data_IF_147798963467
#
_entry.id   IF_147798963467
#
_cell.length_a   1.000
_cell.length_b   1.000
_cell.length_c   1.000
_cell.angle_alpha   90.00
_cell.angle_beta   90.00
_cell.angle_gamma   90.00
#
_symmetry.space_group_name_H-M   'P 1'
#
loop_
_entity.id
_entity.type
_entity.pdbx_description
1 polymer ?
#
# COMPACT_ATOMS: atom_id res chain seq x y z
N UNK A 1 -15.34 -19.43 -24.84
CA UNK A 1 -15.77 -19.65 -23.72
C UNK A 1 -15.68 -20.96 -22.93
N UNK A 2 -14.87 -22.04 -23.28
CA UNK A 2 -14.36 -23.29 -22.74
C UNK A 2 -12.63 -22.57 -21.88
N UNK A 3 -12.52 -22.04 -22.68
CA UNK A 3 -10.83 -21.64 -22.65
C UNK A 3 -10.67 -20.48 -22.00
N UNK A 4 -11.41 -20.05 -21.91
CA UNK A 4 -12.09 -18.52 -21.05
C UNK A 4 -12.12 -19.18 -19.54
N UNK A 5 -12.88 -19.76 -19.23
CA UNK A 5 -13.09 -20.53 -17.66
C UNK A 5 -12.17 -21.63 -17.71
N UNK A 6 -11.36 -21.80 -18.29
CA UNK A 6 -10.19 -22.76 -17.66
C UNK A 6 -9.33 -21.57 -17.22
N UNK A 7 -8.86 -20.36 -17.63
CA UNK A 7 -8.02 -19.69 -17.52
C UNK A 7 -8.46 -18.79 -16.42
N UNK A 8 -9.69 -18.88 -16.06
CA UNK A 8 -10.10 -17.90 -15.20
C UNK A 8 -10.24 -19.18 -13.73
N UNK A 9 -10.24 -20.25 -14.09
CA UNK A 9 -10.00 -21.52 -12.78
C UNK A 9 -8.83 -21.87 -12.50
N UNK A 10 -8.13 -21.57 -13.17
CA UNK A 10 -6.28 -21.50 -12.84
C UNK A 10 -5.90 -20.59 -12.15
N UNK A 11 -5.90 -19.42 -12.30
CA UNK A 11 -6.40 -17.70 -11.88
C UNK A 11 -6.39 -17.80 -10.52
N UNK A 12 -7.70 -18.77 -10.67
CA UNK A 12 -8.36 -19.02 -8.88
C UNK A 12 -7.44 -19.43 -8.01
N UNK A 13 -7.23 -21.00 -9.15
CA UNK A 13 -6.13 -21.52 -7.82
C UNK A 13 -4.78 -21.35 -7.34
N UNK A 14 -4.34 -20.11 -8.40
CA UNK A 14 -2.73 -19.97 -8.18
C UNK A 14 -3.20 -19.04 -7.22
N UNK A 15 -4.38 -18.29 -6.99
CA UNK A 15 -4.37 -17.16 -5.72
C UNK A 15 -4.63 -17.70 -4.71
N UNK A 16 -5.66 -18.52 -5.22
CA UNK A 16 -6.03 -19.61 -3.77
C UNK A 16 -4.25 -20.44 -2.72
N UNK A 17 -3.81 -20.51 -3.82
CA UNK A 17 -2.65 -21.60 -3.57
C UNK A 17 -1.97 -20.60 -3.02
N UNK A 18 -1.60 -19.44 -3.61
CA UNK A 18 -0.26 -18.26 -3.19
C UNK A 18 -1.40 -17.52 -1.37
N UNK A 19 -2.24 -17.16 -1.50
CA UNK A 19 -2.91 -17.27 -0.41
C UNK A 19 -2.71 -17.96 0.96
N UNK A 20 -2.79 -19.31 0.61
CA UNK A 20 -2.36 -20.87 1.74
C UNK A 20 -0.75 -20.49 2.34
N UNK A 21 0.03 -20.09 0.91
CA UNK A 21 1.71 -20.09 1.62
C UNK A 21 1.53 -18.89 2.24
N UNK A 22 0.98 -17.49 1.87
CA UNK A 22 1.41 -16.33 2.29
C UNK A 22 1.01 -16.71 3.87
N UNK A 23 0.05 -17.47 4.23
CA UNK A 23 -0.52 -17.63 5.71
C UNK A 23 0.99 -18.25 6.49
N UNK A 24 1.46 -19.56 5.81
CA UNK A 24 2.77 -20.02 6.57
C UNK A 24 3.91 -19.20 6.51
N UNK A 25 4.10 -18.33 5.34
CA UNK A 25 5.50 -17.74 5.31
C UNK A 25 4.96 -16.32 6.55
N UNK A 26 4.27 -15.92 6.71
CA UNK A 26 3.78 -15.24 7.70
C UNK A 26 4.16 -15.58 9.10
N UNK A 27 3.20 -17.02 9.65
CA UNK A 27 4.21 -17.47 10.71
C UNK A 27 5.36 -17.28 11.04
N UNK A 28 5.97 -18.43 9.84
CA UNK A 28 7.51 -17.88 9.66
C UNK A 28 8.36 -17.16 10.08
N UNK A 29 7.94 -15.63 9.38
CA UNK A 29 8.71 -14.67 9.15
C UNK A 29 8.18 -14.09 10.96
N UNK A 30 7.26 -14.71 11.54
CA UNK A 30 7.21 -13.61 12.19
C UNK A 30 7.56 -14.00 13.76
N UNK A 31 8.15 -15.64 13.57
CA UNK A 31 9.01 -16.52 14.50
C UNK A 31 10.27 -15.92 13.85
N UNK A 32 11.09 -15.69 13.43
CA UNK A 32 12.17 -15.41 13.14
C UNK A 32 12.52 -14.34 13.39
N UNK A 33 11.34 -13.23 13.49
CA UNK A 33 11.54 -11.82 13.84
C UNK A 33 11.13 -11.82 15.53
N UNK A 34 10.42 -12.49 15.84
CA UNK A 34 10.65 -12.86 17.61
C UNK A 34 12.00 -13.28 17.97
N UNK A 35 12.67 -14.16 17.53
CA UNK A 35 13.93 -14.55 17.97
C UNK A 35 14.78 -13.44 17.52
N UNK A 36 14.83 -12.44 16.64
CA UNK A 36 15.80 -11.84 16.66
C UNK A 36 15.49 -10.38 17.43
N UNK A 37 14.45 -9.98 18.14
CA UNK A 37 13.82 -8.69 18.91
C UNK A 37 14.64 -9.17 19.91
N UNK A 38 13.99 -10.33 20.43
CA UNK A 38 14.47 -11.39 22.01
C UNK A 38 16.04 -11.18 21.78
N UNK A 39 17.09 -11.08 20.95
CA UNK A 39 18.04 -11.21 21.00
C UNK A 39 19.13 -10.07 20.90
N UNK A 40 18.15 -8.75 20.19
CA UNK A 40 18.32 -7.73 20.35
C UNK A 40 18.21 -7.20 21.26
N UNK A 41 17.15 -7.03 22.25
CA UNK A 41 16.71 -7.20 23.36
C UNK A 41 18.12 -7.37 24.58
N UNK A 42 18.90 -8.24 25.14
CA UNK A 42 19.50 -8.98 24.99
C UNK A 42 20.74 -8.51 25.22
N UNK A 43 21.29 -7.96 23.86
CA UNK A 43 22.10 -7.37 23.22
C UNK A 43 22.44 -6.07 23.80
N UNK A 44 21.55 -5.47 23.88
CA UNK A 44 21.24 -3.62 24.08
C UNK A 44 21.37 -3.76 25.81
N UNK A 45 21.09 -4.56 26.74
CA UNK A 45 21.11 -4.88 28.33
C UNK A 45 22.56 -4.64 28.52
N UNK A 46 23.33 -5.22 27.44
CA UNK A 46 24.85 -6.03 27.90
C UNK A 46 25.78 -5.09 27.02
N UNK A 47 25.24 -3.65 26.06
CA UNK A 47 26.33 -3.00 25.03
C UNK A 47 26.65 -2.10 26.08
N UNK A 48 27.50 -1.53 26.08
CA UNK A 48 28.02 -0.74 26.13
C UNK A 48 28.02 0.46 25.56
N UNK A 49 27.56 1.78 26.17
CA UNK A 49 27.17 2.95 25.61
C UNK A 49 27.75 3.70 24.34
N UNK A 50 27.08 4.18 23.66
CA UNK A 50 27.92 4.85 22.47
C UNK A 50 27.68 4.13 21.32
N UNK A 51 28.62 3.71 20.37
CA UNK A 51 28.59 3.10 19.01
C UNK A 51 28.18 1.88 19.32
N UNK A 52 28.04 0.73 20.48
CA UNK A 52 27.54 -0.47 19.78
C UNK A 52 25.84 -0.11 20.07
N UNK A 53 25.30 0.61 21.03
CA UNK A 53 23.91 0.96 21.35
C UNK A 53 23.61 1.38 20.39
N UNK A 54 23.58 2.06 19.60
CA UNK A 54 23.61 2.76 18.21
C UNK A 54 23.56 2.03 17.01
N UNK A 55 24.57 0.81 17.14
CA UNK A 55 24.51 0.46 15.83
C UNK A 55 23.16 -0.98 15.94
N UNK A 56 23.36 -1.65 17.18
CA UNK A 56 21.55 -2.49 17.83
C UNK A 56 20.39 -1.46 17.50
N UNK A 57 19.79 -0.62 18.16
CA UNK A 57 19.41 0.32 17.54
C UNK A 57 18.96 0.48 15.78
N UNK A 58 20.07 0.21 14.79
CA UNK A 58 19.56 1.01 13.29
C UNK A 58 19.31 -0.87 12.96
N UNK A 59 20.39 -1.93 13.90
CA UNK A 59 19.69 -3.37 13.07
C UNK A 59 18.19 -3.35 13.95
N UNK A 60 18.03 -2.92 14.50
CA UNK A 60 16.25 -3.02 15.49
C UNK A 60 15.47 -2.04 14.65
N UNK A 61 15.71 -1.18 14.05
CA UNK A 61 15.00 -0.41 12.80
C UNK A 61 14.86 -0.87 11.83
N UNK A 62 15.72 -1.77 11.18
CA UNK A 62 16.05 -2.19 10.48
C UNK A 62 14.72 -3.65 10.26
N UNK A 63 14.59 -4.25 11.33
CA UNK A 63 14.04 -5.63 11.29
C UNK A 63 12.77 -5.00 11.75
N UNK A 64 12.26 -3.88 12.02
CA UNK A 64 11.11 -3.70 12.23
C UNK A 64 10.31 -2.97 10.65
N UNK A 65 11.19 -2.44 10.11
CA UNK A 65 10.92 -2.21 8.89
C UNK A 65 10.82 -3.26 7.66
N UNK A 66 11.78 -4.17 7.60
CA UNK A 66 11.16 -5.71 7.25
C UNK A 66 9.93 -6.49 7.90
N UNK A 67 9.56 -6.37 9.17
CA UNK A 67 8.41 -6.76 9.43
C UNK A 67 7.34 -6.57 8.82
N UNK A 68 7.36 -4.55 9.07
CA UNK A 68 6.24 -3.71 8.38
C UNK A 68 6.29 -4.29 6.73
N UNK A 69 7.23 -4.35 6.04
CA UNK A 69 7.23 -5.03 4.72
C UNK A 69 7.01 -6.37 4.07
N UNK A 70 7.43 -7.19 4.96
CA UNK A 70 6.91 -8.33 5.30
C UNK A 70 5.51 -8.65 5.32
N UNK A 71 4.47 -8.05 6.19
CA UNK A 71 3.27 -7.97 6.59
C UNK A 71 2.07 -7.58 5.35
N UNK A 72 2.95 -6.08 4.80
CA UNK A 72 2.29 -5.88 3.85
C UNK A 72 2.21 -6.36 2.36
N UNK A 73 3.42 -6.94 2.16
CA UNK A 73 3.03 -7.55 0.94
C UNK A 73 2.32 -9.00 1.28
N UNK A 74 2.35 -9.69 1.97
CA UNK A 74 1.66 -10.91 2.51
C UNK A 74 0.28 -10.46 2.60
N UNK A 75 -0.13 -9.41 3.19
CA UNK A 75 -2.01 -9.03 3.14
C UNK A 75 -1.97 -8.78 1.99
N UNK A 76 -1.40 -7.98 0.92
CA UNK A 76 -1.61 -7.72 -0.26
C UNK A 76 -1.50 -9.04 -1.23
N UNK A 77 -1.11 -10.05 -1.09
CA UNK A 77 -0.90 -11.32 -1.61
C UNK A 77 -2.63 -11.75 -1.48
N UNK A 78 -3.09 -12.07 -0.42
CA UNK A 78 -4.22 -12.65 0.26
C UNK A 78 -5.46 -12.12 -0.18
N UNK A 79 -5.35 -11.22 -0.23
CA UNK A 79 -6.47 -9.96 -1.01
C UNK A 79 -7.65 -10.88 -2.19
N UNK A 80 -8.68 -10.79 -2.17
CA UNK A 80 -9.36 -11.55 -3.55
C UNK A 80 -9.37 -10.55 -4.57
N UNK A 81 -9.11 -10.48 -5.45
CA UNK A 81 -9.31 -9.54 -6.62
C UNK A 81 -10.50 -9.13 -6.81
N UNK A 82 -11.69 -8.19 -7.62
CA UNK A 82 -12.55 -7.59 -8.01
C UNK A 82 -13.82 -7.98 -6.44
N UNK A 83 -13.57 -7.54 -5.60
CA UNK A 83 -14.31 -7.70 -4.48
C UNK A 83 -14.59 -6.10 -4.01
N UNK A 84 -15.78 -5.48 -4.29
CA UNK A 84 -16.05 -4.20 -3.87
C UNK A 84 -16.77 -4.10 -2.70
N UNK A 85 -16.19 -3.59 -1.74
CA UNK A 85 -16.50 -3.92 -0.13
C UNK A 85 -16.66 -2.21 0.23
N UNK A 86 -17.02 -1.76 1.60
CA UNK A 86 -16.66 -1.06 2.01
C UNK A 86 -15.35 -0.70 3.02
N UNK A 87 -14.62 0.38 2.30
CA UNK A 87 -13.09 0.78 2.57
C UNK A 87 -12.69 1.98 3.06
N UNK A 88 -12.50 2.37 3.82
CA UNK A 88 -11.67 3.36 4.50
C UNK A 88 -10.37 3.86 4.06
N UNK A 89 -10.71 5.13 3.04
CA UNK A 89 -9.54 5.47 2.24
C UNK A 89 -8.05 5.78 3.04
N UNK A 90 -8.09 6.28 4.42
CA UNK A 90 -6.62 6.38 5.07
C UNK A 90 -6.25 4.79 5.56
N UNK A 91 -7.13 4.15 6.32
CA UNK A 91 -6.48 2.49 6.28
C UNK A 91 -6.12 2.03 5.00
N UNK A 92 -6.24 2.09 3.98
CA UNK A 92 -6.12 1.46 2.93
C UNK A 92 -4.47 1.95 2.64
N UNK A 93 -4.48 3.32 2.19
CA UNK A 93 -3.17 3.91 2.31
C UNK A 93 -2.28 3.45 3.15
N UNK A 94 -2.56 3.66 4.38
CA UNK A 94 -1.61 3.83 5.56
C UNK A 94 -0.89 2.14 4.99
N UNK A 95 -2.03 0.85 5.31
CA UNK A 95 -1.44 -0.68 4.99
C UNK A 95 -0.64 -0.87 3.79
N UNK A 96 -0.81 0.02 2.26
CA UNK A 96 0.05 0.35 1.26
C UNK A 96 1.34 0.97 1.63
N UNK A 97 1.16 1.93 2.47
CA UNK A 97 2.69 3.04 2.47
C UNK A 97 3.56 2.09 2.88
N UNK A 98 4.22 1.45 3.00
CA UNK A 98 5.11 0.22 3.20
C UNK A 98 5.42 0.07 1.68
N UNK A 99 4.79 -0.46 1.10
CA UNK A 99 5.19 -1.11 -0.05
C UNK A 99 5.41 -0.08 -1.13
N UNK A 100 4.75 0.99 -1.27
CA UNK A 100 4.91 2.46 -1.88
C UNK A 100 6.12 3.21 -1.52
N UNK A 101 6.78 2.99 -0.19
CA UNK A 101 7.87 3.38 0.21
C UNK A 101 9.59 2.54 -0.31
N UNK A 102 9.06 1.17 -0.54
CA UNK A 102 10.25 -0.23 -0.59
C UNK A 102 10.34 0.10 -2.25
N UNK A 103 9.20 0.71 -3.28
CA UNK A 103 8.97 0.94 -4.42
C UNK A 103 10.02 1.99 -5.44
N UNK A 104 9.28 3.12 -4.29
CA UNK A 104 10.05 4.42 -4.15
C UNK A 104 10.76 4.47 -3.39
N UNK A 105 12.71 4.00 -3.66
CA UNK A 105 13.86 4.17 -3.22
C UNK A 105 14.22 5.44 -3.24
N UNK A 106 14.19 6.12 -1.45
CA UNK A 106 14.95 7.26 -1.75
C UNK A 106 14.13 8.15 -0.06
N UNK A 107 15.08 9.05 0.61
CA UNK A 107 14.53 9.83 1.38
C UNK A 107 13.55 10.76 0.64
N UNK A 108 12.24 11.13 0.99
CA UNK A 108 11.12 12.03 0.88
C UNK A 108 11.14 11.95 -0.63
N UNK A 109 10.88 10.57 -0.93
CA UNK A 109 10.32 10.51 -2.27
C UNK A 109 8.83 10.09 -2.74
N UNK A 110 8.05 9.39 -1.13
CA UNK A 110 6.53 9.65 -0.89
C UNK A 110 6.33 9.96 0.70
N UNK A 111 5.09 11.33 0.24
CA UNK A 111 4.47 12.04 0.96
C UNK A 111 3.32 11.17 1.19
N UNK A 112 2.93 10.57 2.76
CA UNK A 112 0.94 10.53 2.70
C UNK A 112 0.65 11.05 3.95
N UNK A 113 -0.30 11.78 3.50
CA UNK A 113 -0.76 12.27 4.35
C UNK A 113 -2.74 12.04 4.52
N UNK A 114 -2.83 11.73 5.99
CA UNK A 114 -4.11 10.56 6.09
C UNK A 114 -4.94 11.56 7.15
N UNK A 115 -6.18 11.26 6.32
CA UNK A 115 -7.53 12.08 7.09
C UNK A 115 -7.27 11.30 8.58
N UNK A 116 -7.99 11.60 9.71
CA UNK A 116 -7.63 11.47 11.18
C UNK A 116 -9.07 10.07 11.18
N UNK A 117 -9.96 10.64 10.31
CA UNK A 117 -10.94 9.91 10.39
C UNK A 117 -11.62 10.41 8.65
N UNK A 118 -11.87 9.68 8.14
CA UNK A 118 -12.59 9.64 6.87
C UNK A 118 -13.81 8.08 6.69
N UNK A 119 -15.19 8.67 5.99
CA UNK A 119 -16.01 8.21 5.79
C UNK A 119 -15.62 6.48 4.95
N UNK A 120 -16.70 5.21 5.44
CA UNK A 120 -16.24 4.53 4.57
C UNK A 120 -16.97 4.96 2.50
N UNK A 121 -16.32 4.27 2.10
CA UNK A 121 -16.66 4.23 0.64
C UNK A 121 -16.24 3.21 0.10
N UNK A 122 -17.52 2.94 -1.00
CA UNK A 122 -17.39 1.48 -1.54
C UNK A 122 -16.22 1.67 -3.01
N UNK A 123 -15.37 0.73 -2.69
CA UNK A 123 -14.08 0.06 -3.82
C UNK A 123 -13.58 -1.21 -3.52
N UNK A 124 -13.23 -1.18 -5.16
CA UNK A 124 -12.16 -2.58 -5.19
C UNK A 124 -11.32 -2.35 -4.29
N UNK A 125 -10.93 -2.75 -3.28
CA UNK A 125 -9.07 -1.90 -2.47
C UNK A 125 -8.15 -2.87 -3.13
N UNK A 126 -8.19 -3.71 -3.48
CA UNK A 126 -7.49 -4.42 -4.60
C UNK A 126 -6.89 -3.85 -6.30
N UNK A 127 -7.69 -3.07 -6.78
CA UNK A 127 -7.53 -2.65 -8.18
C UNK A 127 -7.21 -0.69 -7.36
N UNK A 128 -7.35 -0.10 -6.56
CA UNK A 128 -6.68 1.05 -6.36
C UNK A 128 -5.07 0.76 -5.56
N UNK A 129 -4.85 -0.13 -4.79
CA UNK A 129 -3.46 -0.92 -4.47
C UNK A 129 -2.66 -0.94 -5.74
N UNK A 130 -3.11 -2.00 -6.60
CA UNK A 130 -2.39 -2.43 -7.83
C UNK A 130 -1.97 -1.16 -8.35
N UNK A 131 -3.17 -0.22 -8.66
CA UNK A 131 -2.97 1.24 -9.65
C UNK A 131 -1.74 2.03 -9.18
N UNK A 132 -1.75 1.96 -7.73
CA UNK A 132 -0.99 2.99 -7.25
C UNK A 132 0.44 2.25 -7.13
N UNK A 133 0.97 0.91 -7.12
CA UNK A 133 1.64 0.50 -7.11
C UNK A 133 2.62 0.54 -8.24
N UNK A 134 1.69 0.08 -9.26
CA UNK A 134 1.97 0.27 -10.93
C UNK A 134 2.60 1.80 -10.76
N UNK A 135 1.33 2.57 -10.33
CA UNK A 135 2.07 4.16 -10.55
C UNK A 135 3.44 4.25 -9.71
N UNK A 136 3.70 3.70 -8.85
CA UNK A 136 5.00 4.07 -7.84
C UNK A 136 6.17 3.29 -8.81
N UNK A 137 6.06 2.30 -9.24
CA UNK A 137 6.97 1.82 -10.19
C UNK A 137 7.58 2.35 -11.27
N UNK A 138 6.38 2.99 -12.14
CA UNK A 138 6.60 4.13 -13.16
C UNK A 138 7.52 4.86 -13.16
N UNK A 139 6.99 5.50 -11.60
CA UNK A 139 7.96 7.17 -11.29
C UNK A 139 9.14 6.19 -10.76
N UNK A 140 9.22 5.39 -10.31
CA UNK A 140 10.50 5.01 -9.48
C UNK A 140 11.97 4.44 -11.18
N UNK A 141 11.05 4.38 -11.84
CA UNK A 141 12.08 3.84 -13.18
C UNK A 141 12.22 4.78 -14.09
N UNK A 142 11.45 6.23 -13.73
CA UNK A 142 11.51 7.67 -14.47
C UNK A 142 12.08 8.39 -13.64
N UNK A 143 12.21 8.46 -12.64
CA UNK A 143 12.80 9.81 -11.64
C UNK A 143 13.18 9.45 -10.30
N UNK A 144 14.35 8.43 -10.00
CA UNK A 144 14.59 7.50 -9.61
C UNK A 144 15.49 8.49 -8.26
N UNK A 145 15.16 9.67 -8.30
CA UNK A 145 15.70 10.88 -7.27
C UNK A 145 14.85 12.10 -6.88
N UNK A 146 14.54 12.31 -5.95
CA UNK A 146 13.79 13.48 -5.07
C UNK A 146 12.35 13.35 -4.84
N UNK A 147 11.43 14.11 -4.52
CA UNK A 147 10.42 14.21 -4.05
C UNK A 147 9.27 13.34 -5.17
N UNK A 148 8.49 12.32 -5.48
CA UNK A 148 8.60 11.40 -6.30
C UNK A 148 6.37 11.60 -6.42
N UNK A 149 6.36 11.17 -5.28
CA UNK A 149 4.75 10.71 -5.05
C UNK A 149 4.24 11.15 -3.90
N UNK A 150 2.81 12.17 -4.17
CA UNK A 150 2.38 12.69 -2.75
C UNK A 150 0.77 12.22 -2.53
N UNK A 151 0.61 11.60 -1.71
CA UNK A 151 -0.62 10.82 -1.20
C UNK A 151 -1.45 11.85 0.03
N UNK A 152 -2.78 12.14 -0.73
CA UNK A 152 -3.38 13.13 0.58
C UNK A 152 -5.02 12.57 0.13
N UNK A 153 -5.49 12.13 1.91
CA UNK A 153 -6.72 11.73 1.90
C UNK A 153 -7.24 12.32 2.88
N UNK A 154 -8.13 13.18 2.21
CA UNK A 154 -9.30 14.14 2.98
C UNK A 154 -10.69 13.65 3.16
N UNK A 155 -11.25 14.16 4.38
CA UNK A 155 -12.58 13.25 4.61
C UNK A 155 -13.29 14.98 3.67
N UNK A 156 -14.64 14.74 3.48
CA UNK A 156 -15.94 15.55 3.44
C UNK A 156 -17.41 15.41 4.21
N UNK A 157 -18.32 15.81 4.38
CA UNK A 157 -19.55 15.87 4.50
C UNK A 157 -20.20 14.34 3.97
N UNK A 158 -20.10 14.56 2.43
CA UNK A 158 -20.46 13.51 1.43
C UNK A 158 -19.66 11.96 1.14
N UNK A 159 -18.25 12.33 1.54
CA UNK A 159 -17.17 11.18 1.42
C UNK A 159 -15.85 11.24 1.43
N UNK A 160 -14.94 10.35 1.02
CA UNK A 160 -13.57 10.21 1.31
C UNK A 160 -13.06 11.09 -0.06
N UNK A 161 -12.12 11.65 0.03
CA UNK A 161 -11.19 12.14 -1.67
C UNK A 161 -9.49 11.80 -1.01
N UNK A 162 -9.24 11.21 -2.50
CA UNK A 162 -7.63 11.42 -2.50
C UNK A 162 -7.12 12.35 -3.70
N UNK A 163 -6.24 12.57 -3.12
CA UNK A 163 -5.30 13.62 -4.17
C UNK A 163 -4.14 12.99 -4.61
N UNK A 164 -3.65 12.55 -5.27
CA UNK A 164 -2.36 12.18 -5.79
C UNK A 164 -1.69 12.92 -6.60
N UNK A 165 -0.69 13.44 -6.05
CA UNK A 165 0.16 14.44 -6.95
C UNK A 165 1.93 13.61 -7.70
N UNK A 166 2.07 13.83 -8.66
CA UNK A 166 3.16 13.54 -9.53
C UNK A 166 4.09 14.51 -9.67
N UNK A 167 5.35 14.42 -9.84
CA UNK A 167 6.07 15.49 -10.68
C UNK A 167 5.59 16.38 -11.71
N UNK A 168 5.50 17.17 -12.15
CA UNK A 168 5.67 17.93 -13.34
C UNK A 168 6.41 17.09 -14.38
N UNK A 169 5.28 17.15 -15.40
CA UNK A 169 5.95 16.38 -16.94
C UNK A 169 5.85 15.09 -16.71
N UNK A 170 5.68 14.22 -15.59
CA UNK A 170 5.39 12.91 -15.44
C UNK A 170 3.68 12.91 -15.42
N UNK A 171 3.18 12.80 -16.75
CA UNK A 171 1.62 12.13 -17.07
C UNK A 171 1.86 10.18 -17.11
N UNK A 172 2.03 9.78 -16.55
CA UNK A 172 1.97 8.07 -16.60
C UNK A 172 0.49 7.69 -16.32
N UNK A 173 0.66 6.33 -17.52
CA UNK A 173 -0.35 6.07 -17.93
C UNK A 173 -0.91 5.11 -16.72
N UNK A 174 -0.77 5.00 -15.93
CA UNK A 174 -0.98 4.68 -14.52
C UNK A 174 -1.84 5.54 -13.52
N UNK A 175 -1.81 6.65 -13.77
CA UNK A 175 -2.85 7.98 -13.38
C UNK A 175 -4.08 7.74 -13.88
N UNK A 176 -3.90 7.25 -15.08
CA UNK A 176 -5.22 6.57 -15.75
C UNK A 176 -6.09 5.37 -14.89
N UNK A 177 -4.67 4.40 -15.18
CA UNK A 177 -5.58 3.34 -13.63
C UNK A 177 -6.35 3.75 -12.04
N UNK A 178 -5.53 4.56 -12.20
CA UNK A 178 -5.90 4.81 -10.66
C UNK A 178 -7.35 5.55 -10.59
N UNK A 179 -7.66 6.57 -11.42
CA UNK A 179 -8.44 7.49 -11.83
C UNK A 179 -9.91 6.42 -12.23
N UNK A 180 -9.52 5.19 -13.17
CA UNK A 180 -10.03 4.34 -13.68
C UNK A 180 -11.03 3.51 -12.86
N UNK A 181 -10.15 3.01 -11.38
CA UNK A 181 -10.53 2.27 -10.22
C UNK A 181 -11.52 3.06 -9.67
N UNK A 182 -11.25 4.91 -9.40
CA UNK A 182 -12.42 5.58 -8.64
C UNK A 182 -13.49 5.75 -9.56
N UNK A 183 -13.71 5.37 -11.07
CA UNK A 183 -14.75 6.02 -11.80
C UNK A 183 -15.42 4.35 -11.53
N UNK A 184 -15.13 3.42 -11.89
CA UNK A 184 -15.33 1.88 -11.76
C UNK A 184 -16.44 1.88 -10.46
N UNK A 185 -16.04 2.45 -9.43
CA UNK A 185 -16.43 2.36 -7.94
C UNK A 185 -17.83 3.60 -7.74
N UNK A 186 -17.85 4.39 -8.93
CA UNK A 186 -19.10 5.28 -9.13
C UNK A 186 -18.70 6.72 -8.59
N UNK A 187 -17.54 7.00 -8.36
CA UNK A 187 -16.63 7.88 -8.05
C UNK A 187 -16.42 9.26 -9.09
N UNK A 188 -15.56 10.28 -9.04
CA UNK A 188 -15.44 11.20 -9.62
C UNK A 188 -14.16 11.07 -9.61
N UNK A 189 -13.06 11.13 -11.24
CA UNK A 189 -11.86 11.97 -10.91
C UNK A 189 -11.57 12.89 -12.03
N UNK A 190 -10.85 14.34 -11.12
CA UNK A 190 -10.33 15.66 -11.77
C UNK A 190 -9.00 15.54 -11.67
N UNK A 191 -8.28 15.89 -12.96
CA UNK A 191 -6.91 16.06 -12.85
C UNK A 191 -6.90 17.83 -13.73
N UNK A 192 -6.01 17.80 -12.81
CA UNK A 192 -5.14 19.26 -12.78
C UNK A 192 -3.47 19.11 -13.24
N UNK A 193 -3.43 19.04 -14.06
CA UNK A 193 -1.86 18.78 -14.26
C UNK A 193 -1.28 17.82 -13.79
N UNK A 194 -0.34 18.31 -12.78
CA UNK A 194 0.27 17.48 -11.88
C UNK A 194 -0.29 16.61 -10.51
N UNK A 195 -1.49 17.33 -10.60
CA UNK A 195 -2.52 16.75 -9.37
C UNK A 195 -3.88 15.19 -10.16
N UNK A 196 -3.97 14.84 -9.86
CA UNK A 196 -5.20 14.05 -9.75
C UNK A 196 -6.39 14.01 -8.64
N UNK A 197 -7.43 14.71 -8.79
CA UNK A 197 -8.23 14.13 -7.26
C UNK A 197 -9.40 13.26 -7.34
N UNK A 198 -9.80 12.45 -6.75
CA UNK A 198 -10.40 11.37 -6.67
C UNK A 198 -11.15 11.47 -5.43
N UNK A 199 -12.50 11.35 -5.78
CA UNK A 199 -13.78 11.84 -4.91
C UNK A 199 -14.71 10.49 -5.10
N UNK A 200 -15.25 10.00 -3.95
CA UNK A 200 -16.11 8.92 -3.62
C UNK A 200 -17.00 9.32 -2.65
N UNK A 201 -18.50 8.57 -2.89
CA UNK A 201 -19.09 9.24 -2.37
C UNK A 201 -19.26 8.12 -0.88
N UNK A 202 -19.87 8.88 0.44
CA UNK A 202 -20.13 7.98 1.54
C UNK A 202 -20.80 6.94 1.05
N UNK A 203 -20.16 5.64 1.57
CA UNK A 203 -21.04 4.48 1.96
C UNK A 203 -22.00 4.64 3.17
N UNK A 204 -23.39 4.29 3.60
CA UNK A 204 -24.38 4.26 4.48
C UNK A 204 -24.55 2.62 3.88
N UNK A 205 -24.67 1.83 4.69
CA UNK A 205 -25.06 0.53 5.50
C UNK A 205 -26.63 0.82 4.78
N UNK A 206 -27.11 -0.02 4.53
CA UNK A 206 -28.49 -0.21 4.44
C UNK A 206 -29.25 -0.64 5.76
N UNK A 207 -30.04 0.29 6.95
CA UNK A 207 -30.74 -0.10 7.82
C UNK A 207 -31.20 -1.48 8.08
#
# INVERSE_FOLDING_TARGET
>A
MQSEDQALRRKAERSEAAAGLARTVQHDINNLLTVIFANLEMLKRTAAEGAPQRQLGRVEEAARRFEGTSRAILAFMRRPAGEVAPVRLSETLAALQPLLHMVLSGPGALSVTLAEADPPVLLERTALEEALLALAAQIAETQPRGPALALTVTAGADGGCLTVVVPAGLAPPALDAVAAAFRAAGGEAASDGAALRLGLPRHVAPG
#
